data_IF_269763088897
#
_entry.id   IF_269763088897
#
_cell.length_a   1.000
_cell.length_b   1.000
_cell.length_c   1.000
_cell.angle_alpha   90.00
_cell.angle_beta   90.00
_cell.angle_gamma   90.00
#
_symmetry.space_group_name_H-M   'P 1'
#
loop_
_entity.id
_entity.type
_entity.pdbx_description
1 polymer ?
#
# COMPACT_ATOMS: atom_id res chain seq x y z
N UNK A 1 -10.01 -16.68 -22.37
CA UNK A 1 -10.37 -16.81 -23.78
C UNK A 1 -10.96 -15.47 -24.47
N UNK A 2 -10.73 -15.59 -25.73
CA UNK A 2 -10.71 -14.39 -26.53
C UNK A 2 -12.08 -14.58 -27.31
N UNK A 3 -12.93 -14.06 -27.92
CA UNK A 3 -14.24 -14.04 -28.35
C UNK A 3 -13.63 -13.48 -29.73
N UNK A 4 -13.99 -14.74 -30.62
CA UNK A 4 -13.69 -14.42 -31.80
C UNK A 4 -14.60 -13.53 -32.55
N UNK A 5 -15.73 -13.41 -32.62
CA UNK A 5 -16.69 -12.28 -32.98
C UNK A 5 -16.50 -10.72 -32.46
N UNK A 6 -15.96 -10.66 -31.03
CA UNK A 6 -16.11 -9.28 -30.65
C UNK A 6 -15.19 -8.88 -30.28
N UNK A 7 -14.38 -9.81 -30.12
CA UNK A 7 -12.49 -9.60 -30.06
C UNK A 7 -12.14 -9.40 -28.15
N UNK A 8 -13.68 -9.20 -27.40
CA UNK A 8 -13.38 -9.09 -25.97
C UNK A 8 -12.85 -10.55 -25.41
N UNK A 9 -11.76 -10.03 -24.62
CA UNK A 9 -11.07 -11.66 -23.82
C UNK A 9 -11.70 -11.65 -22.67
N UNK A 10 -12.19 -12.82 -22.65
CA UNK A 10 -13.46 -13.05 -21.11
C UNK A 10 -12.57 -14.15 -20.02
N UNK A 11 -12.55 -13.70 -19.09
CA UNK A 11 -12.24 -14.46 -18.30
C UNK A 11 -12.96 -15.60 -17.69
N UNK A 12 -12.61 -16.77 -18.26
CA UNK A 12 -13.38 -17.92 -17.77
C UNK A 12 -13.01 -18.43 -16.28
N UNK A 13 -11.71 -17.96 -15.74
CA UNK A 13 -11.43 -18.70 -13.83
C UNK A 13 -11.80 -17.73 -12.96
N UNK A 14 -12.66 -16.60 -13.42
CA UNK A 14 -12.82 -15.34 -12.01
C UNK A 14 -13.54 -15.59 -10.96
N UNK A 15 -14.69 -16.60 -11.38
CA UNK A 15 -14.73 -16.91 -10.16
C UNK A 15 -14.26 -18.18 -9.19
N UNK A 16 -13.32 -18.89 -10.45
CA UNK A 16 -12.38 -20.06 -9.49
C UNK A 16 -11.31 -19.11 -8.68
N UNK A 17 -10.36 -17.99 -9.07
CA UNK A 17 -9.72 -16.93 -8.73
C UNK A 17 -9.94 -16.10 -7.16
N UNK A 18 -11.60 -15.84 -7.73
CA UNK A 18 -12.43 -15.03 -6.48
C UNK A 18 -12.11 -16.67 -5.08
N UNK A 19 -12.99 -17.49 -5.47
CA UNK A 19 -12.69 -18.73 -4.53
C UNK A 19 -11.54 -18.75 -3.70
N UNK A 20 -10.71 -19.23 -4.68
CA UNK A 20 -9.62 -19.41 -4.00
C UNK A 20 -8.30 -18.56 -3.14
N UNK A 21 -9.35 -17.34 -3.52
CA UNK A 21 -8.70 -16.46 -2.43
C UNK A 21 -9.22 -15.96 -1.19
N UNK A 22 -10.86 -16.25 -1.49
CA UNK A 22 -11.70 -16.49 0.21
C UNK A 22 -11.46 -17.98 0.79
N UNK A 23 -11.10 -18.96 0.08
CA UNK A 23 -10.59 -19.81 0.84
C UNK A 23 -9.04 -19.88 1.64
N UNK A 24 -8.06 -19.34 0.85
CA UNK A 24 -6.79 -18.62 1.28
C UNK A 24 -6.77 -18.08 2.82
N UNK A 25 -7.67 -16.77 2.47
CA UNK A 25 -7.53 -16.07 3.35
C UNK A 25 -8.29 -16.73 4.87
N UNK A 26 -9.35 -17.24 4.72
CA UNK A 26 -10.13 -18.31 5.18
C UNK A 26 -9.34 -18.94 6.42
N UNK A 27 -8.35 -19.43 5.28
CA UNK A 27 -7.02 -20.98 5.75
C UNK A 27 -6.22 -19.89 6.99
N UNK A 28 -5.57 -19.22 6.54
CA UNK A 28 -4.86 -18.42 7.30
C UNK A 28 -5.63 -17.78 8.24
N UNK A 29 -7.13 -16.94 8.70
CA UNK A 29 -7.18 -15.89 9.47
C UNK A 29 -7.70 -17.95 10.48
N UNK A 30 -8.06 -18.90 10.08
CA UNK A 30 -7.97 -20.00 11.52
C UNK A 30 -6.01 -20.16 11.82
N UNK A 31 -5.29 -19.35 11.78
CA UNK A 31 -3.96 -19.63 12.60
C UNK A 31 -3.68 -20.94 12.02
N UNK A 32 -3.78 -21.60 10.77
CA UNK A 32 -3.13 -22.68 10.81
C UNK A 32 -1.31 -22.98 10.50
N UNK A 33 -0.69 -23.87 11.61
CA UNK A 33 0.74 -23.79 11.54
C UNK A 33 1.30 -23.96 10.22
N UNK A 34 0.69 -24.29 9.14
CA UNK A 34 0.90 -24.43 7.75
C UNK A 34 1.34 -23.30 6.85
N UNK A 35 0.52 -22.34 7.33
CA UNK A 35 0.76 -20.84 6.67
C UNK A 35 2.02 -19.74 7.83
N UNK A 36 3.29 -19.69 7.23
CA UNK A 36 3.94 -19.27 7.89
C UNK A 36 3.61 -17.29 8.72
N UNK A 37 2.55 -17.13 7.88
CA UNK A 37 1.49 -15.72 8.32
C UNK A 37 1.00 -15.90 9.65
N UNK A 38 0.77 -17.25 9.83
CA UNK A 38 -0.54 -17.74 11.32
C UNK A 38 0.74 -17.27 12.91
N UNK A 39 1.65 -16.68 12.75
CA UNK A 39 2.20 -16.01 13.74
C UNK A 39 2.50 -15.06 13.52
N UNK A 40 0.82 -13.94 13.70
CA UNK A 40 0.44 -13.08 13.87
C UNK A 40 1.47 -12.46 15.43
N UNK A 41 2.75 -12.16 15.09
CA UNK A 41 3.17 -11.09 16.18
C UNK A 41 2.34 -9.79 16.24
N UNK A 42 1.75 -9.10 17.54
CA UNK A 42 0.83 -8.23 17.58
C UNK A 42 2.30 -6.85 17.26
N UNK A 43 1.86 -6.47 15.67
CA UNK A 43 2.90 -5.46 15.73
C UNK A 43 1.75 -4.07 15.75
N UNK A 44 1.71 -4.10 17.09
CA UNK A 44 1.03 -2.64 17.86
C UNK A 44 2.67 -2.07 17.57
N UNK A 45 3.46 -0.90 17.00
CA UNK A 45 4.22 0.08 16.85
C UNK A 45 4.03 0.84 18.21
N UNK A 46 5.24 0.48 19.38
CA UNK A 46 4.89 1.30 20.64
C UNK A 46 4.41 2.68 20.39
N UNK A 47 3.22 2.72 20.86
CA UNK A 47 2.75 4.45 21.25
C UNK A 47 3.55 5.23 21.70
N UNK A 48 4.34 5.41 20.42
CA UNK A 48 5.44 6.55 20.72
C UNK A 48 4.43 7.89 20.84
N UNK A 49 4.60 8.81 22.00
CA UNK A 49 3.93 9.94 22.31
C UNK A 49 4.53 10.98 21.15
N UNK A 50 3.90 11.62 20.50
CA UNK A 50 3.81 12.50 20.02
C UNK A 50 5.36 13.36 20.29
N UNK A 51 5.74 13.79 19.90
CA UNK A 51 7.28 14.78 20.37
C UNK A 51 6.63 15.87 20.54
N UNK A 52 6.36 16.74 21.40
CA UNK A 52 6.01 17.92 21.28
C UNK A 52 6.80 19.03 21.03
N UNK A 53 7.46 18.89 19.80
CA UNK A 53 8.07 19.86 18.90
C UNK A 53 7.13 21.02 18.12
N UNK A 54 7.61 22.18 18.76
CA UNK A 54 6.86 23.00 18.09
C UNK A 54 6.57 23.65 16.16
N UNK A 55 5.57 23.29 15.50
CA UNK A 55 5.79 23.36 14.59
C UNK A 55 6.38 24.58 13.43
N UNK A 56 7.63 25.14 13.40
CA UNK A 56 8.12 25.71 12.63
C UNK A 56 7.17 26.70 11.90
N UNK A 57 6.92 27.54 11.88
CA UNK A 57 6.18 28.18 10.76
C UNK A 57 6.98 28.24 9.44
N UNK A 58 6.61 28.25 8.09
CA UNK A 58 7.30 28.04 6.40
C UNK A 58 7.64 29.44 7.02
N UNK A 59 9.19 29.85 6.64
CA UNK A 59 9.76 31.07 6.03
C UNK A 59 9.04 31.20 4.31
N UNK A 60 8.33 32.14 4.47
CA UNK A 60 7.65 32.34 2.94
C UNK A 60 8.95 32.64 2.42
N UNK A 61 9.64 31.83 0.90
CA UNK A 61 10.82 31.64 0.80
C UNK A 61 11.20 33.13 0.07
N UNK A 62 12.32 33.82 0.41
CA UNK A 62 12.75 34.82 -0.43
C UNK A 62 13.56 34.48 -1.37
N UNK A 63 12.50 34.40 -2.80
CA UNK A 63 13.87 34.33 -3.29
C UNK A 63 14.72 35.38 -3.47
N UNK A 64 15.76 35.13 -3.52
CA UNK A 64 16.90 35.82 -3.88
C UNK A 64 17.24 36.43 -5.22
N UNK A 65 16.51 37.14 -5.67
CA UNK A 65 17.15 37.79 -7.01
C UNK A 65 18.18 38.10 -7.44
N UNK A 66 19.04 37.11 -8.11
CA UNK A 66 20.71 37.17 -8.07
C UNK A 66 20.41 38.21 -9.76
N UNK A 67 21.01 38.84 -9.27
CA UNK A 67 21.51 40.08 -10.21
C UNK A 67 22.95 39.70 -10.84
N UNK A 68 22.84 39.49 -12.24
CA UNK A 68 24.20 39.20 -12.84
C UNK A 68 25.32 40.40 -12.75
N UNK A 69 26.25 39.83 -13.31
CA UNK A 69 27.52 40.65 -12.36
C UNK A 69 27.96 41.53 -14.04
N UNK A 70 28.59 42.55 -13.41
CA UNK A 70 29.55 43.63 -14.25
C UNK A 70 29.48 44.98 -14.11
N UNK A 71 30.74 45.15 -13.72
CA UNK A 71 31.87 45.78 -14.12
C UNK A 71 32.65 46.79 -12.94
#
# INVERSE_FOLDING_TARGET
WTCGQCGTVHDRDHNAARNVLFEGRRIVATGRVETLNACGVPVRQAHVPAQRVEAGSPRKGQTTQAGIPGL
#
